data_IF_841509703471
#
_entry.id   IF_841509703471
#
_cell.length_a   1.000
_cell.length_b   1.000
_cell.length_c   1.000
_cell.angle_alpha   90.00
_cell.angle_beta   90.00
_cell.angle_gamma   90.00
#
_symmetry.space_group_name_H-M   'P 1'
#
loop_
_entity.id
_entity.type
_entity.pdbx_description
1 polymer ?
#
# COMPACT_ATOMS: atom_id res chain seq x y z
N UNK A 1 14.32 9.71 -10.37
CA UNK A 1 14.68 10.35 -11.65
C UNK A 1 12.66 10.92 -11.75
N UNK A 2 12.45 12.23 -12.43
CA UNK A 2 11.16 12.15 -12.98
C UNK A 2 11.04 13.42 -14.18
N UNK A 3 10.38 13.50 -14.86
CA UNK A 3 9.78 14.52 -15.59
C UNK A 3 8.31 14.79 -15.65
N UNK A 4 8.07 16.56 -15.86
CA UNK A 4 6.95 16.79 -15.94
C UNK A 4 6.56 17.49 -17.66
N UNK A 5 5.23 17.65 -18.11
CA UNK A 5 4.88 18.61 -18.88
C UNK A 5 3.62 18.82 -18.70
N UNK A 6 3.67 20.71 -18.51
CA UNK A 6 2.10 21.43 -18.04
C UNK A 6 1.87 21.53 -19.84
N UNK A 7 0.58 21.24 -19.89
CA UNK A 7 -0.06 21.14 -21.55
C UNK A 7 -0.82 22.28 -21.72
N UNK A 8 -1.58 22.88 -20.20
CA UNK A 8 -1.83 24.25 -19.81
C UNK A 8 -1.63 24.86 -18.73
N UNK A 9 -2.03 26.22 -18.31
CA UNK A 9 -1.52 26.55 -17.13
C UNK A 9 -2.18 26.14 -15.70
N UNK A 10 -2.99 25.14 -16.47
CA UNK A 10 -4.00 24.49 -15.07
C UNK A 10 -4.23 22.57 -15.25
N UNK A 11 -2.90 22.16 -15.96
CA UNK A 11 -3.04 20.82 -16.84
C UNK A 11 -1.51 20.32 -16.68
N UNK A 12 -1.18 19.16 -16.10
CA UNK A 12 0.06 18.37 -16.29
C UNK A 12 0.33 17.10 -16.03
N UNK A 13 1.24 16.63 -17.44
CA UNK A 13 1.38 14.96 -16.94
C UNK A 13 2.70 15.27 -16.87
N UNK A 14 3.33 14.01 -15.23
CA UNK A 14 4.16 13.61 -15.35
C UNK A 14 4.54 12.42 -15.07
N UNK A 15 5.91 11.88 -14.90
CA UNK A 15 5.88 10.13 -14.78
C UNK A 15 7.28 10.40 -13.76
N UNK A 16 7.37 9.49 -12.78
CA UNK A 16 8.85 9.55 -12.36
C UNK A 16 9.53 7.86 -12.29
N UNK A 17 10.16 7.63 -11.80
CA UNK A 17 11.62 6.20 -11.48
C UNK A 17 11.80 7.06 -9.91
N UNK A 18 11.51 6.13 -9.08
CA UNK A 18 12.51 6.14 -7.77
C UNK A 18 12.91 4.88 -7.25
N UNK A 19 13.66 4.88 -6.63
CA UNK A 19 14.51 3.89 -5.68
C UNK A 19 14.24 4.26 -4.31
N UNK A 20 13.82 3.09 -3.50
CA UNK A 20 14.34 3.69 -2.11
C UNK A 20 14.56 2.02 -1.43
N UNK A 21 15.12 1.93 -0.29
CA UNK A 21 15.50 1.06 0.56
C UNK A 21 15.23 0.53 2.02
N UNK A 22 15.03 -0.59 2.41
CA UNK A 22 14.93 -0.62 3.92
C UNK A 22 16.09 -1.56 4.30
N UNK A 23 16.98 -0.87 5.15
CA UNK A 23 17.90 -1.16 5.39
C UNK A 23 18.05 -2.88 6.28
N UNK A 24 18.78 -3.35 6.00
CA UNK A 24 18.68 -4.83 6.90
C UNK A 24 18.75 -4.56 8.34
N UNK A 25 18.22 -6.06 8.92
CA UNK A 25 18.23 -6.07 10.29
C UNK A 25 19.14 -6.99 10.54
N UNK A 26 19.14 -7.02 12.05
CA UNK A 26 19.99 -8.67 12.23
C UNK A 26 19.07 -9.08 13.67
N UNK A 27 18.63 -10.46 13.63
CA UNK A 27 18.30 -11.20 14.81
C UNK A 27 19.24 -11.14 15.29
N UNK A 28 19.37 -10.85 16.87
CA UNK A 28 20.11 -10.98 17.79
C UNK A 28 20.02 -12.62 18.66
N UNK A 29 19.21 -12.68 19.46
CA UNK A 29 18.45 -13.59 19.78
C UNK A 29 16.93 -14.05 19.49
N UNK A 30 17.74 -15.57 18.67
CA UNK A 30 16.02 -16.07 18.59
C UNK A 30 15.48 -17.03 19.21
N UNK A 31 14.69 -17.57 19.92
CA UNK A 31 14.45 -18.59 21.08
C UNK A 31 14.46 -19.97 20.44
N UNK A 32 14.63 -20.02 19.41
CA UNK A 32 15.09 -21.45 18.26
C UNK A 32 15.78 -21.09 16.88
N UNK A 33 16.98 -21.02 17.60
CA UNK A 33 18.16 -20.52 16.90
C UNK A 33 18.40 -21.95 15.66
N UNK A 34 18.20 -23.26 15.60
CA UNK A 34 17.76 -24.00 14.90
C UNK A 34 17.07 -23.64 13.72
N UNK A 35 16.11 -23.69 13.66
CA UNK A 35 15.24 -22.86 12.67
C UNK A 35 15.44 -21.56 11.92
N UNK A 36 15.48 -20.62 13.07
CA UNK A 36 16.16 -19.36 12.65
C UNK A 36 17.86 -19.03 12.98
N UNK A 37 18.59 -18.81 12.57
CA UNK A 37 19.84 -18.50 12.99
C UNK A 37 19.66 -17.51 13.09
N UNK A 38 20.65 -16.73 14.42
CA UNK A 38 20.95 -15.30 14.26
C UNK A 38 22.14 -14.72 13.25
N UNK A 39 21.57 -14.05 12.57
CA UNK A 39 22.38 -13.42 11.53
C UNK A 39 21.59 -12.14 11.06
N UNK A 40 22.02 -11.50 9.81
CA UNK A 40 21.67 -9.93 9.18
C UNK A 40 20.39 -10.47 8.15
N UNK A 41 19.37 -9.64 7.93
CA UNK A 41 18.35 -9.45 6.74
C UNK A 41 19.04 -8.86 5.47
N UNK A 42 19.11 -8.99 4.52
CA UNK A 42 19.33 -8.38 3.61
C UNK A 42 18.43 -6.83 3.47
N UNK A 43 19.08 -6.30 2.79
CA UNK A 43 17.96 -4.91 2.50
C UNK A 43 17.36 -5.22 1.36
N UNK A 44 15.79 -4.43 1.80
CA UNK A 44 14.53 -4.79 0.85
C UNK A 44 15.01 -3.35 0.20
N UNK A 45 14.61 -3.28 -1.06
CA UNK A 45 15.00 -2.61 -2.32
C UNK A 45 13.17 -2.01 -2.90
N UNK A 46 13.07 -0.95 -2.94
CA UNK A 46 11.58 -0.48 -3.76
C UNK A 46 12.04 0.13 -4.98
N UNK A 47 11.63 -0.06 -5.75
CA UNK A 47 11.85 0.31 -7.42
C UNK A 47 10.44 0.28 -7.86
N UNK A 48 9.93 1.92 -7.89
CA UNK A 48 8.75 2.49 -8.16
C UNK A 48 8.58 3.25 -9.88
N UNK A 49 7.95 2.74 -10.54
CA UNK A 49 7.61 3.49 -11.68
C UNK A 49 6.10 4.27 -11.70
N UNK A 50 5.91 5.65 -11.59
CA UNK A 50 4.34 5.96 -11.93
C UNK A 50 4.55 7.10 -12.98
N UNK A 51 3.18 7.33 -13.69
CA UNK A 51 3.04 8.07 -14.71
C UNK A 51 1.56 8.72 -14.10
N UNK A 52 1.47 10.10 -13.92
CA UNK A 52 0.05 10.59 -13.45
C UNK A 52 -0.54 12.08 -14.02
N UNK A 53 -1.63 12.23 -14.13
CA UNK A 53 -2.40 13.07 -14.53
C UNK A 53 -3.14 14.23 -13.59
N UNK A 54 -2.07 15.75 -13.44
CA UNK A 54 -3.17 16.60 -12.32
C UNK A 54 -3.93 17.64 -13.02
N UNK A 55 -5.14 17.85 -13.47
CA UNK A 55 -5.36 18.63 -13.50
C UNK A 55 -6.95 19.81 -12.75
N UNK A 56 -6.76 20.95 -13.01
CA UNK A 56 -7.59 21.94 -12.47
C UNK A 56 -8.11 22.44 -13.60
N UNK A 57 -9.25 22.50 -13.50
CA UNK A 57 -10.73 23.02 -14.56
C UNK A 57 -11.55 23.66 -13.91
N UNK A 58 -12.34 24.52 -14.90
CA UNK A 58 -13.58 25.32 -13.81
C UNK A 58 -12.81 26.40 -13.12
N UNK A 59 -11.64 27.23 -13.63
CA UNK A 59 -11.15 28.32 -12.67
C UNK A 59 -10.35 27.47 -11.19
N UNK A 60 -10.26 26.12 -11.15
CA UNK A 60 -10.12 25.77 -9.92
C UNK A 60 -11.17 24.78 -9.04
N UNK A 61 -11.98 25.25 -9.76
CA UNK A 61 -13.62 24.46 -9.32
C UNK A 61 -13.69 22.85 -9.27
N UNK A 62 -13.04 22.69 -10.47
CA UNK A 62 -12.94 20.86 -10.81
C UNK A 62 -11.60 20.61 -10.62
N UNK A 63 -11.18 19.44 -9.98
CA UNK A 63 -9.58 18.99 -9.91
C UNK A 63 -9.68 17.08 -10.02
N UNK A 64 -9.31 17.16 -10.90
CA UNK A 64 -8.89 15.65 -11.18
C UNK A 64 -7.82 15.46 -11.35
N UNK A 65 -7.19 14.28 -10.58
CA UNK A 65 -5.86 13.16 -10.55
C UNK A 65 -5.94 11.95 -10.38
N UNK A 66 -5.58 11.55 -11.84
CA UNK A 66 -5.00 10.35 -11.82
C UNK A 66 -3.66 9.95 -11.68
N UNK A 67 -3.52 8.99 -11.34
CA UNK A 67 -1.98 7.66 -11.58
C UNK A 67 -2.32 6.23 -11.88
N UNK A 68 -0.66 6.08 -12.60
CA UNK A 68 -1.17 4.49 -12.46
C UNK A 68 0.42 4.22 -11.77
N UNK A 69 0.50 3.15 -11.26
CA UNK A 69 2.08 2.92 -10.44
C UNK A 69 2.10 1.60 -10.92
N UNK A 70 3.65 1.25 -10.99
CA UNK A 70 4.14 -0.28 -10.56
C UNK A 70 5.53 -0.22 -9.99
N UNK A 71 5.53 -0.74 -8.82
CA UNK A 71 6.63 -1.27 -7.96
C UNK A 71 6.78 -2.55 -7.60
N UNK A 72 8.57 -2.73 -8.14
CA UNK A 72 9.40 -3.77 -7.74
C UNK A 72 9.82 -3.59 -6.47
N UNK A 73 9.42 -4.79 -5.74
CA UNK A 73 10.08 -4.73 -4.13
C UNK A 73 10.93 -5.84 -4.31
N UNK A 74 12.28 -6.02 -4.13
CA UNK A 74 13.54 -7.17 -4.15
C UNK A 74 13.39 -7.09 -2.85
N UNK A 75 13.74 -8.29 -2.39
CA UNK A 75 13.97 -8.90 -0.65
C UNK A 75 13.20 -8.37 0.58
N UNK A 76 11.83 -8.39 -0.36
CA UNK A 76 10.53 -7.64 1.32
C UNK A 76 10.84 -8.68 2.22
N UNK A 77 10.73 -7.99 3.59
CA UNK A 77 11.57 -8.28 4.76
C UNK A 77 9.78 -8.53 5.44
N UNK A 78 9.51 -9.36 5.80
CA UNK A 78 8.54 -10.14 7.13
C UNK A 78 9.08 -10.26 8.36
N UNK A 79 7.81 -10.00 9.18
CA UNK A 79 8.23 -10.48 10.91
C UNK A 79 7.23 -11.22 10.76
N UNK A 80 7.97 -12.57 11.40
CA UNK A 80 6.78 -13.54 11.60
C UNK A 80 6.83 -13.57 13.55
N UNK A 81 5.62 -13.99 13.16
CA UNK A 81 5.36 -13.83 14.83
C UNK A 81 4.52 -15.54 14.91
N UNK A 82 5.04 -16.79 14.97
CA UNK A 82 4.95 -17.89 14.73
C UNK A 82 4.33 -18.72 16.44
N UNK A 83 2.89 -18.78 16.94
CA UNK A 83 2.82 -19.73 17.86
C UNK A 83 3.54 -21.25 18.34
N UNK A 84 4.13 -20.89 19.38
CA UNK A 84 5.15 -22.17 19.54
C UNK A 84 4.78 -22.92 20.83
N UNK A 85 4.93 -24.13 21.06
CA UNK A 85 4.59 -24.64 22.52
C UNK A 85 5.60 -24.81 23.30
N UNK A 86 6.82 -24.57 22.86
CA UNK A 86 8.29 -24.33 23.77
C UNK A 86 8.20 -23.18 24.49
N UNK A 87 8.83 -22.25 23.21
CA UNK A 87 8.70 -20.65 23.50
C UNK A 87 7.66 -19.48 23.26
N UNK A 88 6.24 -20.26 23.62
CA UNK A 88 5.32 -19.44 23.72
C UNK A 88 5.43 -18.79 21.53
N UNK A 89 6.04 -18.08 21.56
CA UNK A 89 5.98 -17.54 19.88
C UNK A 89 7.49 -17.46 19.40
N UNK A 90 7.74 -17.90 18.14
CA UNK A 90 8.96 -17.71 17.56
C UNK A 90 8.93 -16.30 16.86
N UNK A 91 9.51 -15.59 17.16
CA UNK A 91 9.48 -13.67 16.24
C UNK A 91 11.00 -13.64 15.45
N UNK A 92 10.48 -13.30 14.41
CA UNK A 92 12.14 -13.18 13.49
C UNK A 92 11.80 -11.99 12.47
N UNK A 93 12.74 -11.54 11.81
CA UNK A 93 12.59 -10.69 10.78
C UNK A 93 13.08 -11.70 9.84
N UNK A 94 12.55 -11.69 8.20
CA UNK A 94 13.01 -12.72 7.41
C UNK A 94 12.86 -12.15 6.53
N UNK A 95 13.75 -12.15 4.94
CA UNK A 95 13.55 -11.99 3.75
C UNK A 95 12.60 -12.65 3.29
N UNK A 96 11.37 -12.48 2.87
CA UNK A 96 10.64 -13.26 2.41
C UNK A 96 10.26 -13.82 0.84
N UNK A 97 10.93 -12.65 0.08
CA UNK A 97 11.18 -12.67 -1.33
C UNK A 97 10.90 -11.12 -2.05
N UNK A 98 10.31 -11.79 -3.33
CA UNK A 98 10.50 -10.22 -4.02
C UNK A 98 8.98 -10.09 -4.54
N UNK A 99 8.20 -8.65 -4.67
CA UNK A 99 7.22 -8.56 -4.68
C UNK A 99 6.87 -7.11 -5.82
N UNK A 100 5.84 -7.79 -6.66
CA UNK A 100 5.47 -6.75 -7.58
C UNK A 100 3.89 -6.18 -6.72
N UNK A 101 3.62 -4.99 -7.03
CA UNK A 101 2.61 -4.33 -6.58
C UNK A 101 2.43 -2.76 -7.61
N UNK A 102 1.27 -3.25 -8.05
CA UNK A 102 0.93 -2.31 -9.46
C UNK A 102 -0.79 -1.83 -9.19
N UNK A 103 -1.02 -0.56 -9.76
CA UNK A 103 -2.22 -0.36 -9.34
C UNK A 103 -2.69 1.47 -10.19
N UNK A 104 -3.71 1.55 -10.43
CA UNK A 104 -4.45 2.73 -10.86
C UNK A 104 -5.17 4.13 -9.13
N UNK A 105 -4.83 4.82 -9.03
CA UNK A 105 -5.21 5.51 -8.60
C UNK A 105 -6.26 6.91 -8.69
N UNK A 106 -7.16 7.50 -8.72
CA UNK A 106 -7.83 8.44 -9.22
C UNK A 106 -8.70 9.81 -7.55
N UNK A 107 -8.66 10.46 -7.53
CA UNK A 107 -9.00 11.37 -6.99
C UNK A 107 -9.86 12.61 -7.77
N UNK A 108 -11.06 13.00 -7.46
CA UNK A 108 -12.13 14.10 -7.83
C UNK A 108 -12.37 14.60 -6.97
N UNK A 109 -12.23 16.04 -7.06
CA UNK A 109 -13.01 17.64 -5.95
C UNK A 109 -14.17 18.37 -7.23
N UNK A 110 -14.67 18.84 -6.95
CA UNK A 110 -15.95 19.61 -7.38
C UNK A 110 -16.16 20.25 -6.66
N UNK A 111 -16.50 22.01 -6.96
CA UNK A 111 -17.47 22.97 -6.42
C UNK A 111 -18.44 23.18 -7.41
N UNK A 112 -19.54 22.13 -7.29
CA UNK A 112 -20.89 22.11 -8.50
C UNK A 112 -21.62 23.57 -8.68
N UNK A 113 -21.81 24.09 -6.97
CA UNK A 113 -22.24 25.42 -7.16
C UNK A 113 -21.68 26.35 -6.29
N UNK A 114 -21.98 27.67 -5.74
CA UNK A 114 -20.83 27.81 -4.60
C UNK A 114 -21.45 27.74 -3.52
N UNK A 115 -22.13 27.05 -3.31
CA UNK A 115 -22.72 26.50 -2.03
C UNK A 115 -22.85 24.44 -1.80
N UNK A 116 -22.27 24.02 -3.08
CA UNK A 116 -22.26 22.72 -3.15
C UNK A 116 -21.01 21.74 -3.61
N UNK A 117 -19.94 21.09 -2.32
CA UNK A 117 -19.23 20.67 -3.15
C UNK A 117 -19.34 19.12 -3.31
N UNK A 118 -18.84 18.18 -4.12
CA UNK A 118 -18.24 16.65 -3.80
C UNK A 118 -16.71 16.43 -3.67
N UNK A 119 -16.86 14.98 -3.00
CA UNK A 119 -14.84 14.30 -3.16
C UNK A 119 -15.38 13.14 -3.47
N UNK A 120 -14.47 12.23 -4.48
CA UNK A 120 -14.48 11.41 -4.78
C UNK A 120 -13.00 10.83 -4.66
N UNK A 121 -13.04 9.70 -4.16
CA UNK A 121 -11.71 8.56 -4.72
C UNK A 121 -11.86 6.79 -4.84
N UNK A 122 -10.83 7.21 -5.59
CA UNK A 122 -10.96 5.05 -6.05
C UNK A 122 -9.49 5.02 -6.29
N UNK A 123 -9.03 3.93 -5.58
CA UNK A 123 -7.49 2.78 -5.44
C UNK A 123 -8.03 1.76 -6.29
N UNK A 124 -7.43 1.23 -7.03
CA UNK A 124 -7.43 -0.44 -7.72
C UNK A 124 -5.96 -0.95 -7.65
N UNK A 125 -5.72 -1.92 -7.13
CA UNK A 125 -4.28 -2.70 -6.66
C UNK A 125 -3.69 -3.77 -6.91
N UNK A 126 -3.15 -4.83 -7.27
CA UNK A 126 -3.10 -5.77 -7.27
C UNK A 126 -1.64 -6.20 -6.35
N UNK A 127 -1.69 -7.43 -6.07
CA UNK A 127 0.22 -7.55 -5.51
C UNK A 127 0.00 -8.73 -5.56
N UNK A 128 1.30 -9.15 -6.17
CA UNK A 128 1.85 -10.65 -5.51
C UNK A 128 3.32 -11.08 -5.42
N UNK A 129 3.99 -12.02 -4.99
CA UNK A 129 5.27 -12.71 -4.88
C UNK A 129 5.25 -13.02 -6.06
N UNK A 130 6.52 -12.50 -6.88
CA UNK A 130 6.97 -12.86 -8.15
C UNK A 130 8.03 -14.22 -7.45
N UNK A 131 8.68 -13.98 -6.16
CA UNK A 131 9.35 -15.20 -5.86
C UNK A 131 9.31 -15.24 -4.73
N UNK A 132 9.56 -16.69 -3.98
CA UNK A 132 9.37 -16.92 -2.58
C UNK A 132 10.68 -16.92 -2.02
N UNK A 133 11.75 -16.66 -1.04
CA UNK A 133 13.03 -16.67 -1.05
C UNK A 133 12.69 -18.19 -0.12
N UNK A 134 13.78 -19.37 -0.76
CA UNK A 134 14.03 -20.29 -0.47
C UNK A 134 13.75 -20.81 0.95
N UNK A 135 14.79 -20.07 1.40
CA UNK A 135 14.51 -19.84 3.25
C UNK A 135 13.05 -20.19 3.99
N UNK A 136 12.50 -19.64 3.53
CA UNK A 136 10.72 -19.48 3.77
C UNK A 136 10.55 -21.25 4.03
N UNK A 137 10.66 -21.43 2.54
CA UNK A 137 10.10 -22.90 2.02
C UNK A 137 10.90 -24.39 3.02
N UNK A 138 12.14 -23.77 3.29
CA UNK A 138 12.89 -24.50 4.39
C UNK A 138 12.53 -24.75 5.52
N UNK A 139 12.12 -23.56 5.88
CA UNK A 139 11.75 -23.08 7.42
C UNK A 139 10.23 -23.38 8.05
N UNK A 140 9.53 -23.86 6.88
CA UNK A 140 7.93 -24.49 6.78
C UNK A 140 8.68 -25.67 6.80
N UNK A 141 8.95 -26.27 6.17
CA UNK A 141 9.49 -27.65 6.42
C UNK A 141 9.41 -28.47 7.75
N UNK A 142 10.81 -27.40 8.17
CA UNK A 142 11.74 -27.83 9.64
C UNK A 142 10.29 -27.71 10.78
N UNK A 143 9.51 -26.26 10.64
CA UNK A 143 8.55 -26.76 11.48
C UNK A 143 7.41 -27.42 11.12
N UNK A 144 6.58 -28.13 10.49
CA UNK A 144 5.90 -28.74 9.97
C UNK A 144 6.81 -30.37 10.65
N UNK A 145 7.77 -30.36 10.11
CA UNK A 145 8.63 -31.67 11.18
C UNK A 145 8.66 -31.60 12.46
N UNK A 146 8.43 -30.46 13.04
CA UNK A 146 8.65 -30.70 14.78
C UNK A 146 7.36 -30.61 15.26
N UNK A 147 6.41 -29.82 14.54
CA UNK A 147 5.11 -30.03 15.03
C UNK A 147 4.25 -30.79 15.19
N UNK A 148 4.83 -31.45 13.75
CA UNK A 148 3.40 -32.26 13.18
C UNK A 148 2.51 -31.93 12.88
N UNK A 149 2.17 -30.68 12.13
CA UNK A 149 1.06 -30.53 11.55
C UNK A 149 1.59 -29.09 10.31
N UNK A 150 0.93 -29.43 9.08
CA UNK A 150 1.03 -28.39 8.12
C UNK A 150 1.08 -26.63 8.32
N UNK A 151 2.42 -26.16 8.39
CA UNK A 151 3.14 -24.30 8.30
C UNK A 151 3.27 -23.63 7.91
N UNK A 152 2.07 -23.19 7.32
CA UNK A 152 2.58 -21.91 6.60
C UNK A 152 3.13 -20.38 6.69
N UNK A 153 4.30 -19.96 6.68
CA UNK A 153 4.90 -19.35 7.15
C UNK A 153 4.88 -17.65 6.44
N UNK A 154 5.09 -17.97 4.88
CA UNK A 154 3.81 -16.98 3.97
C UNK A 154 3.20 -17.25 3.29
N UNK A 155 1.94 -16.78 3.46
CA UNK A 155 0.73 -16.91 2.65
C UNK A 155 0.75 -16.76 0.84
N UNK A 156 0.19 -17.52 0.28
CA UNK A 156 -0.22 -16.56 -1.21
C UNK A 156 -0.63 -14.93 -1.46
N UNK A 157 -1.24 -14.70 -0.30
CA UNK A 157 -1.60 -13.04 -0.85
C UNK A 157 -0.66 -12.17 -0.13
N UNK A 158 -0.81 -10.71 -0.43
CA UNK A 158 0.30 -9.68 0.14
C UNK A 158 -0.65 -9.40 1.91
N UNK A 159 -0.41 -9.52 2.62
CA UNK A 159 -1.20 -9.09 3.57
C UNK A 159 -1.63 -7.42 3.90
N UNK A 160 -2.74 -7.13 3.56
CA UNK A 160 -3.00 -5.53 4.00
C UNK A 160 -2.70 -4.69 2.56
N UNK A 161 -2.92 -5.86 1.27
CA UNK A 161 -3.04 -4.57 0.04
C UNK A 161 -4.72 -5.09 -0.14
N UNK A 162 -4.97 -3.68 0.24
CA UNK A 162 -6.87 -3.78 -0.49
C UNK A 162 -6.67 -3.53 -1.73
N UNK A 163 -7.06 -4.68 -2.56
CA UNK A 163 -7.49 -5.05 -3.63
C UNK A 163 -7.77 -3.60 -4.69
N UNK A 164 -9.92 -3.09 -3.77
CA UNK A 164 -10.53 -1.86 -4.18
C UNK A 164 -10.91 -1.35 -3.18
N UNK A 165 -10.42 0.36 -2.69
CA UNK A 165 -10.54 0.64 -2.47
C UNK A 165 -11.19 1.95 -2.54
N UNK A 166 -12.21 2.69 -2.58
CA UNK A 166 -13.06 4.30 -3.18
C UNK A 166 -13.72 5.04 -1.77
N UNK A 167 -14.07 6.38 -2.55
CA UNK A 167 -14.91 7.08 -1.11
C UNK A 167 -15.54 8.44 -1.67
N UNK A 168 -16.68 8.60 -1.52
CA UNK A 168 -17.62 9.47 -1.85
C UNK A 168 -18.12 10.01 -0.58
N UNK A 169 -17.86 11.65 -0.75
CA UNK A 169 -18.47 12.62 0.13
C UNK A 169 -19.14 13.72 -1.03
N UNK A 170 -19.89 14.41 0.17
CA UNK A 170 -20.69 15.69 -0.15
C UNK A 170 -20.75 16.70 1.10
N UNK A 171 -20.75 18.27 0.74
CA UNK A 171 -21.13 19.09 1.50
C UNK A 171 -21.77 20.59 0.84
N UNK A 172 -22.83 20.46 1.41
CA UNK A 172 -23.67 21.72 1.15
C UNK A 172 -23.83 22.61 2.44
N UNK A 173 -23.48 23.60 1.79
CA UNK A 173 -24.28 25.29 2.39
C UNK A 173 -25.84 25.78 2.22
N UNK A 174 -26.79 25.92 2.94
CA UNK A 174 -28.03 25.71 2.62
C UNK A 174 -28.09 27.60 3.56
N UNK A 175 -28.09 28.60 2.95
CA UNK A 175 -28.61 29.97 3.35
C UNK A 175 -29.96 29.78 3.75
N UNK A 176 -29.97 30.35 5.20
CA UNK A 176 -31.53 30.47 5.96
C UNK A 176 -31.28 31.51 6.57
N UNK A 177 -31.49 32.51 5.30
CA UNK A 177 -31.53 34.32 5.82
C UNK A 177 -30.54 34.53 6.95
N UNK A 178 -31.31 35.33 8.09
CA UNK A 178 -31.07 35.92 9.25
C UNK A 178 -29.87 34.46 10.01
N UNK A 179 -30.77 33.38 9.98
CA UNK A 179 -29.67 32.46 10.68
C UNK A 179 -28.39 31.87 10.30
N UNK A 180 -27.86 32.63 8.97
CA UNK A 180 -26.89 32.06 8.34
C UNK A 180 -26.72 30.86 7.81
N UNK A 181 -25.36 29.96 7.67
CA UNK A 181 -25.98 28.61 6.98
C UNK A 181 -26.08 27.65 7.85
N UNK A 182 -26.84 26.46 6.89
CA UNK A 182 -26.97 25.39 7.90
C UNK A 182 -25.47 24.27 6.68
N UNK A 183 -25.39 23.91 7.21
CA UNK A 183 -24.45 22.61 6.58
C UNK A 183 -24.79 21.35 6.88
N UNK A 184 -24.89 20.94 5.77
CA UNK A 184 -25.20 19.39 5.03
C UNK A 184 -24.25 18.51 4.18
N UNK A 185 -23.25 17.45 5.31
CA UNK A 185 -22.36 17.18 4.88
C UNK A 185 -22.52 15.54 5.08
N UNK A 186 -22.11 14.79 4.21
CA UNK A 186 -22.21 13.08 4.24
C UNK A 186 -20.82 12.28 3.42
N UNK A 187 -20.33 11.79 3.96
CA UNK A 187 -19.18 10.56 3.15
C UNK A 187 -19.04 9.22 3.72
N UNK A 188 -19.17 8.64 2.57
CA UNK A 188 -19.07 6.87 3.14
C UNK A 188 -17.56 6.62 2.01
N UNK A 189 -17.37 5.24 3.02
CA UNK A 189 -15.67 5.28 2.50
C UNK A 189 -16.08 3.50 2.63
N UNK A 190 -15.19 2.34 1.62
CA UNK A 190 -15.35 1.39 1.28
C UNK A 190 -13.69 1.06 1.14
N UNK A 191 -13.10 -0.25 1.50
CA UNK A 191 -12.34 -1.02 1.70
C UNK A 191 -12.29 -2.21 1.66
N UNK A 192 -12.18 -3.31 0.45
CA UNK A 192 -11.80 -4.12 0.73
C UNK A 192 -10.58 -5.21 1.13
N UNK A 193 -11.35 -6.67 1.74
CA UNK A 193 -9.99 -6.69 3.24
C UNK A 193 -10.10 -7.94 2.75
#
# INVERSE_FOLDING_TARGET
LGAQWNFSDSGQIYGFWSKGFRSGGFNFRNAKPFFIPPGPTREEENNTVEIGLKTDMADGRVRLNVAAFHNEIDDMQRELNIGDPDVIVLQATINAGDVTIQGIEADFAALLTENFSINASVGVQDGEYDSIDPFVTILEALLEQATGQPTTVIGPELPRLAPTNYSFGFSWDIPAGNLGLFNLASSYSYREG
#
